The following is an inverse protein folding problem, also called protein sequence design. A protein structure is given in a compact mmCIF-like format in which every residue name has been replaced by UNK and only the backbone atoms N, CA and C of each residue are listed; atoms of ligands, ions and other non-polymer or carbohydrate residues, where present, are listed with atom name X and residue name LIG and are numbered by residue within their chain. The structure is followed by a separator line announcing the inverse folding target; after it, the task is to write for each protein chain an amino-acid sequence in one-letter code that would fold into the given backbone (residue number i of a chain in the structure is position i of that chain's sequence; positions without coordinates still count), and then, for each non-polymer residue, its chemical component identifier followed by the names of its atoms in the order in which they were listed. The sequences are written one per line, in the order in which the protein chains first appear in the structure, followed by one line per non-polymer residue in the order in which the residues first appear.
data_IF_507587429218
#
_entry.id   IF_507587429218
#
_cell.length_a   1.000
_cell.length_b   1.000
_cell.length_c   1.000
_cell.angle_alpha   90.00
_cell.angle_beta   90.00
_cell.angle_gamma   90.00
#
_symmetry.space_group_name_H-M   'P 1'
#
loop_
_entity.id
_entity.type
_entity.pdbx_description
1 polymer ?
#
# COMPACT_ATOMS: atom_id res chain seq x y z
N UNK A 1 -8.15 15.65 -5.54
CA UNK A 1 -9.80 16.75 -5.15
C UNK A 1 -10.19 15.64 -4.50
N UNK A 2 -10.34 16.52 -3.57
CA UNK A 2 -12.12 16.15 -2.24
C UNK A 2 -12.95 16.62 -2.07
N UNK A 3 -13.31 17.38 -3.13
CA UNK A 3 -14.47 18.76 -2.96
C UNK A 3 -15.88 18.30 -3.30
N UNK A 4 -15.60 16.94 -4.46
CA UNK A 4 -16.59 16.50 -5.09
C UNK A 4 -17.06 14.54 -4.05
N UNK A 5 -15.93 14.86 -3.39
CA UNK A 5 -16.24 12.98 -2.68
C UNK A 5 -17.70 13.79 -0.91
N UNK A 6 -18.23 12.10 -0.95
CA UNK A 6 -19.07 12.12 0.15
C UNK A 6 -18.32 11.99 1.65
N UNK A 7 -18.78 11.54 2.55
CA UNK A 7 -18.08 11.22 3.39
C UNK A 7 -17.54 10.06 3.48
N UNK A 8 -18.59 8.85 2.63
CA UNK A 8 -17.70 7.48 2.17
C UNK A 8 -16.45 7.97 1.29
N UNK A 9 -16.79 8.49 0.33
CA UNK A 9 -15.34 8.31 -0.44
C UNK A 9 -14.24 9.31 -0.02
N UNK A 10 -14.45 10.21 1.12
CA UNK A 10 -13.24 10.52 2.29
C UNK A 10 -12.48 9.48 2.67
N UNK A 11 -13.48 8.69 3.49
CA UNK A 11 -12.90 7.65 4.23
C UNK A 11 -12.36 6.66 3.72
N UNK A 12 -12.81 6.44 2.18
CA UNK A 12 -11.97 5.46 1.40
C UNK A 12 -11.02 5.74 0.67
N UNK A 13 -10.69 6.81 0.21
CA UNK A 13 -9.30 7.22 -0.04
C UNK A 13 -8.62 7.35 1.39
N UNK A 14 -9.03 7.68 2.52
CA UNK A 14 -8.26 7.60 3.75
C UNK A 14 -7.79 6.58 3.66
N UNK A 15 -8.28 4.90 3.57
CA UNK A 15 -8.10 4.21 4.25
C UNK A 15 -7.27 3.59 3.41
N UNK A 16 -7.38 3.57 1.74
CA UNK A 16 -6.62 3.50 0.24
C UNK A 16 -5.29 3.99 0.52
N UNK A 17 -4.75 5.20 1.11
CA UNK A 17 -3.88 6.17 1.42
C UNK A 17 -2.84 5.43 2.25
N UNK A 18 -3.95 4.91 3.36
CA UNK A 18 -3.06 4.13 4.47
C UNK A 18 -2.39 2.66 4.18
N UNK A 19 -3.21 2.15 3.55
CA UNK A 19 -3.23 0.91 2.90
C UNK A 19 -2.18 0.71 1.75
N UNK A 20 -1.88 2.11 1.09
CA UNK A 20 -0.43 2.15 -0.04
C UNK A 20 0.63 2.45 0.41
N UNK A 21 0.29 3.47 1.72
CA UNK A 21 1.72 4.00 2.71
C UNK A 21 2.64 2.96 3.39
N UNK A 22 1.22 1.64 3.73
CA UNK A 22 1.97 0.69 4.22
C UNK A 22 3.39 0.12 3.76
N UNK A 23 3.01 -0.11 2.51
CA UNK A 23 3.82 -0.55 1.63
C UNK A 23 4.91 0.53 1.55
N UNK A 24 5.22 1.69 1.01
CA UNK A 24 6.13 1.95 0.08
C UNK A 24 6.20 3.67 0.88
N UNK A 25 5.46 3.81 2.30
CA UNK A 25 5.80 4.74 2.96
C UNK A 25 6.73 3.48 4.52
N UNK A 26 6.69 2.58 4.50
CA UNK A 26 7.54 2.07 5.62
C UNK A 26 8.13 0.44 5.37
N UNK A 27 7.27 -0.18 4.78
CA UNK A 27 8.11 -1.57 4.80
C UNK A 27 8.79 -1.41 3.72
N UNK A 28 8.69 -1.12 2.53
CA UNK A 28 9.82 -1.17 1.53
C UNK A 28 11.02 -0.25 2.19
N UNK A 29 10.81 0.85 2.85
CA UNK A 29 12.35 1.41 3.01
C UNK A 29 12.85 1.22 3.75
N UNK A 30 12.31 0.27 5.01
CA UNK A 30 12.79 -0.82 5.45
C UNK A 30 13.18 -1.90 5.19
N UNK A 31 12.91 -2.56 4.50
CA UNK A 31 13.31 -3.41 3.33
C UNK A 31 14.60 -3.12 2.90
N UNK A 32 14.60 -1.95 2.25
CA UNK A 32 15.73 -1.35 1.85
C UNK A 32 16.82 -0.87 2.76
N UNK A 33 16.59 -0.65 3.74
CA UNK A 33 17.36 -0.07 4.90
C UNK A 33 18.37 -1.80 5.27
N UNK A 34 17.29 -2.60 5.81
CA UNK A 34 18.10 -3.84 6.14
C UNK A 34 19.24 -4.77 5.10
N UNK A 35 18.73 -4.12 3.87
CA UNK A 35 19.60 -4.78 2.83
C UNK A 35 20.84 -4.10 2.46
N UNK A 36 20.96 -2.86 2.84
CA UNK A 36 22.13 -1.51 2.31
C UNK A 36 22.14 -0.47 2.75
N UNK A 37 21.97 -1.05 3.87
CA UNK A 37 21.54 0.31 5.48
C UNK A 37 21.04 1.46 5.30
N UNK A 38 21.74 2.75 5.50
CA UNK A 38 21.04 3.87 4.89
C UNK A 38 21.41 4.17 3.42
N UNK A 39 22.38 3.75 2.80
CA UNK A 39 22.34 4.11 1.26
C UNK A 39 20.92 3.65 0.86
N UNK A 40 20.50 2.23 0.88
CA UNK A 40 19.60 2.12 0.77
C UNK A 40 18.25 2.72 1.26
N UNK A 41 17.89 2.74 2.25
CA UNK A 41 17.05 3.49 2.93
C UNK A 41 16.91 4.95 2.00
N UNK A 42 18.08 5.69 1.99
CA UNK A 42 17.78 7.37 0.76
C UNK A 42 17.56 6.86 -0.31
N UNK A 43 18.05 5.99 -1.25
CA UNK A 43 17.99 5.25 -2.63
C UNK A 43 16.45 5.43 -2.49
N UNK A 44 16.10 4.46 -2.48
CA UNK A 44 14.47 3.78 -2.02
C UNK A 44 13.49 5.36 -2.33
N UNK A 45 13.80 6.25 -0.50
CA UNK A 45 12.64 7.43 -0.99
C UNK A 45 13.47 8.28 -1.83
N UNK A 46 14.38 8.15 -2.61
CA UNK A 46 14.18 9.36 -3.43
C UNK A 46 13.65 8.49 -4.44
N UNK A 47 14.05 7.40 -5.41
CA UNK A 47 13.11 6.93 -6.28
C UNK A 47 11.18 7.25 -5.86
N UNK A 48 11.37 6.89 -4.37
CA UNK A 48 9.70 7.06 -4.03
C UNK A 48 9.12 8.56 -4.52
N UNK A 49 9.84 9.60 -3.64
CA UNK A 49 9.57 10.73 -3.94
C UNK A 49 9.78 11.44 -5.58
N UNK A 50 10.69 10.84 -6.60
CA UNK A 50 10.58 11.12 -7.32
C UNK A 50 9.46 10.38 -8.58
N UNK A 51 9.04 9.74 -8.15
CA UNK A 51 7.69 9.04 -8.81
C UNK A 51 6.65 10.02 -8.23
N UNK A 52 6.42 10.16 -7.19
CA UNK A 52 5.32 11.70 -6.59
C UNK A 52 5.48 12.81 -7.18
N UNK A 53 6.55 13.08 -7.35
CA UNK A 53 6.88 14.65 -7.89
C UNK A 53 6.74 14.54 -9.53
N UNK A 54 7.41 14.01 -10.30
CA UNK A 54 6.91 13.91 -11.53
C UNK A 54 6.32 12.76 -12.30
N UNK A 55 5.47 11.94 -11.72
CA UNK A 55 4.68 11.21 -12.27
C UNK A 55 2.55 12.33 -12.73
N UNK A 56 2.88 13.28 -12.10
CA UNK A 56 2.52 14.28 -12.72
C UNK A 56 2.21 14.36 -14.58
N UNK A 57 1.14 14.01 -14.98
CA UNK A 57 0.86 14.29 -16.79
C UNK A 57 1.07 15.54 -17.09
N UNK A 58 1.61 16.18 -16.93
CA UNK A 58 2.03 17.36 -17.73
C UNK A 58 2.62 16.68 -18.97
N UNK A 59 2.29 17.27 -20.22
CA UNK A 59 2.67 16.92 -21.87
C UNK A 59 4.15 17.00 -21.72
N UNK A 60 4.84 18.14 -20.63
CA UNK A 60 6.33 18.29 -20.37
C UNK A 60 7.08 17.49 -20.00
N UNK A 61 6.49 16.19 -19.22
CA UNK A 61 7.71 15.29 -18.57
C UNK A 61 7.03 13.71 -18.77
N UNK A 62 6.35 13.64 -19.83
CA UNK A 62 5.60 12.22 -20.22
C UNK A 62 6.74 10.87 -20.08
N UNK A 63 7.54 11.01 -21.09
CA UNK A 63 8.95 10.49 -20.73
C UNK A 63 9.71 10.16 -19.26
N UNK A 64 10.06 11.21 -19.02
CA UNK A 64 10.45 11.34 -17.11
C UNK A 64 9.84 10.33 -16.28
N UNK A 65 8.18 11.31 -16.27
CA UNK A 65 7.77 10.62 -15.68
C UNK A 65 7.14 8.60 -15.52
N UNK A 66 7.39 8.50 -16.36
CA UNK A 66 6.97 6.92 -17.22
C UNK A 66 8.07 6.26 -16.63
N UNK A 67 9.42 6.69 -16.80
CA UNK A 67 10.62 6.14 -15.89
C UNK A 67 10.93 5.86 -15.04
N UNK A 68 10.59 6.90 -14.11
CA UNK A 68 10.71 7.02 -12.80
C UNK A 68 9.07 6.08 -12.13
N UNK A 69 8.02 6.10 -12.99
CA UNK A 69 6.98 5.36 -12.17
C UNK A 69 7.59 3.90 -12.13
N UNK A 70 8.16 3.44 -13.51
CA UNK A 70 8.88 1.96 -13.76
C UNK A 70 9.73 2.06 -13.05
N UNK A 71 10.88 2.88 -12.65
CA UNK A 71 11.86 2.15 -11.26
C UNK A 71 10.79 2.43 -10.02
N UNK A 72 10.14 2.88 -9.82
CA UNK A 72 9.23 2.82 -8.62
C UNK A 72 8.80 2.03 -8.56
N UNK A 73 7.40 1.44 -9.49
CA UNK A 73 7.31 0.12 -9.88
C UNK A 73 8.34 -1.19 -9.31
N UNK A 74 9.36 -1.41 -9.80
CA UNK A 74 10.43 -1.95 -9.69
C UNK A 74 10.55 -2.31 -8.51
N UNK A 75 11.20 -1.44 -7.66
CA UNK A 75 11.99 -1.11 -6.19
C UNK A 75 10.61 -1.56 -5.62
N UNK A 76 9.49 -1.33 -5.69
CA UNK A 76 8.28 -1.88 -4.80
C UNK A 76 7.85 -3.22 -5.40
N UNK A 77 8.13 -3.95 -5.68
CA UNK A 77 7.95 -5.15 -6.66
C UNK A 77 7.31 -6.13 -5.48
N UNK A 78 8.68 -6.22 -4.73
CA UNK A 78 9.11 -7.33 -3.61
C UNK A 78 8.11 -6.80 -2.86
N UNK A 79 8.87 -4.90 -1.70
CA UNK A 79 8.37 -4.69 -0.85
C UNK A 79 6.66 -4.65 -1.23
N UNK A 80 5.96 -4.74 -1.87
CA UNK A 80 4.55 -4.65 -2.05
C UNK A 80 3.89 -5.87 -1.36
N UNK A 81 4.16 -6.68 -2.07
CA UNK A 81 3.58 -8.31 -1.95
C UNK A 81 4.46 -8.87 0.30
N UNK A 82 5.31 -8.64 0.07
CA UNK A 82 6.09 -8.27 1.41
C UNK A 82 4.91 -8.24 2.33
N UNK A 83 4.55 -7.09 2.40
CA UNK A 83 3.82 -6.15 3.02
C UNK A 83 1.82 -6.68 3.19
N UNK A 84 2.01 -6.91 2.24
CA UNK A 84 0.71 -8.00 1.94
C UNK A 84 0.33 -9.12 2.72
N UNK A 85 1.22 -9.56 2.08
CA UNK A 85 1.81 -11.27 3.71
C UNK A 85 1.71 -10.79 4.96
N UNK A 86 2.50 -9.65 5.31
CA UNK A 86 2.61 -8.97 6.54
C UNK A 86 1.48 -8.54 7.21
N UNK A 87 0.65 -7.49 7.01
CA UNK A 87 -0.16 -7.08 6.97
C UNK A 87 -1.85 -8.39 7.24
N UNK A 88 -1.54 -9.64 6.04
CA UNK A 88 -2.99 -10.79 6.37
C UNK A 88 -2.36 -11.42 7.83
N UNK A 89 -1.09 -11.79 8.38
CA UNK A 89 -0.47 -12.10 9.14
C UNK A 89 -0.66 -11.01 10.01
N UNK A 90 -1.09 -10.45 10.21
CA UNK A 90 -1.52 -9.13 11.84
C UNK A 90 -2.53 -9.10 11.66
N UNK A 91 -3.78 -9.50 10.76
CA UNK A 91 -4.99 -9.14 11.16
C UNK A 91 -5.77 -9.60 11.91
N UNK A 92 -5.26 -10.88 12.93
CA UNK A 92 -5.67 -11.28 13.87
C UNK A 92 -5.77 -10.77 15.08
N UNK A 93 -4.43 -10.14 15.20
CA UNK A 93 -3.62 -9.01 16.49
C UNK A 93 -4.21 -8.03 16.17
N UNK A 94 -5.41 -7.54 15.04
CA UNK A 94 -6.04 -6.12 15.05
C UNK A 94 -7.38 -6.48 15.48
N UNK A 95 -7.77 -7.40 15.48
CA UNK A 95 -9.36 -8.03 14.96
C UNK A 95 -10.06 -7.51 14.30
N UNK A 96 -9.13 -8.17 13.47
CA UNK A 96 -9.64 -8.28 11.48
C UNK A 96 -9.49 -9.62 10.90
N UNK A 97 -10.77 -9.78 9.73
CA UNK A 97 -10.52 -10.46 9.52
C UNK A 97 -9.68 -11.07 8.40
N UNK A 98 -8.59 -11.97 9.00
CA UNK A 98 -7.44 -12.71 8.23
C UNK A 98 -7.85 -13.41 7.20
N UNK A 99 -8.93 -14.38 7.61
CA UNK A 99 -9.50 -15.20 6.40
C UNK A 99 -10.07 -14.93 4.99
N UNK A 100 -11.02 -13.19 5.21
CA UNK A 100 -11.16 -12.64 4.73
C UNK A 100 -10.73 -11.50 3.11
N UNK A 101 -9.35 -11.22 4.23
CA UNK A 101 -8.07 -10.37 3.67
C UNK A 101 -7.28 -10.87 2.95
N UNK A 102 -6.98 -12.58 3.64
CA UNK A 102 -6.35 -13.01 2.35
C UNK A 102 -7.13 -14.08 0.88
N UNK A 103 -8.22 -13.72 1.27
CA UNK A 103 -9.22 -14.54 0.11
C UNK A 103 -9.35 -13.18 -0.77
N UNK A 104 -9.55 -11.87 -0.33
CA UNK A 104 -9.70 -10.43 -1.54
C UNK A 104 -8.09 -10.62 -1.98
N UNK A 105 -6.85 -10.78 -1.22
CA UNK A 105 -6.16 -10.42 -1.88
C UNK A 105 -5.74 -11.02 -2.53
N UNK A 106 -5.64 -12.56 -2.58
CA UNK A 106 -6.18 -13.46 -3.58
C UNK A 106 -6.45 -13.09 -5.16
N UNK A 107 -7.60 -12.54 -4.65
CA UNK A 107 -8.30 -11.92 -5.88
C UNK A 107 -8.43 -11.03 -6.56
N UNK A 108 -8.26 -10.02 -5.87
CA UNK A 108 -8.02 -8.23 -6.22
C UNK A 108 -6.93 -8.12 -6.60
N UNK A 109 -5.94 -8.00 -5.94
CA UNK A 109 -4.08 -7.94 -5.96
C UNK A 109 -3.74 -7.53 -6.67
N UNK A 110 -4.69 -7.37 -8.20
CA UNK A 110 -4.22 -7.18 -9.42
C UNK A 110 -5.31 -6.01 -10.35
N UNK A 111 -6.00 -5.85 -9.68
CA UNK A 111 -7.44 -4.77 -9.90
C UNK A 111 -6.87 -3.28 -9.70
N UNK A 112 -5.72 -3.23 -9.90
CA UNK A 112 -5.18 -1.32 -9.16
C UNK A 112 -4.44 -1.43 -10.95
N UNK A 113 -4.27 0.16 -11.20
CA UNK A 113 -3.17 0.44 -12.10
C UNK A 113 -1.70 0.55 -12.25
N UNK A 114 -1.87 0.65 -11.04
CA UNK A 114 -0.22 0.49 -10.33
C UNK A 114 -0.27 -1.43 -9.89
N UNK A 115 0.93 -1.98 -10.08
CA UNK A 115 1.00 -3.01 -9.98
C UNK A 115 1.36 -4.02 -8.36
N UNK A 116 1.53 -2.88 -7.72
CA UNK A 116 2.05 -2.58 -6.12
C UNK A 116 1.09 -2.07 -5.18
N UNK A 117 0.15 -0.80 -5.71
CA UNK A 117 -0.70 -0.80 -4.41
C UNK A 117 -2.01 -1.21 -3.71
N UNK A 118 -2.33 -2.17 -5.20
CA UNK A 118 -3.62 -3.00 -5.07
C UNK A 118 -3.21 -4.25 -4.15
N UNK A 119 -1.63 -4.54 -3.84
CA UNK A 119 -1.36 -5.85 -2.79
C UNK A 119 -1.66 -5.36 -1.44
N UNK A 120 -1.86 -4.57 -0.92
CA UNK A 120 -1.89 -3.95 0.39
C UNK A 120 -3.62 -3.23 0.57
N UNK A 121 -3.76 -2.89 -0.43
CA UNK A 121 -5.11 -1.94 -0.31
C UNK A 121 -6.46 -3.35 -0.59
N UNK A 122 -5.63 -4.47 -1.12
CA UNK A 122 -6.84 -6.03 -1.82
C UNK A 122 -6.71 -6.49 -0.08
N UNK A 123 -5.56 -6.02 0.94
CA UNK A 123 -5.87 -6.57 2.06
C UNK A 123 -6.48 -5.95 3.03
N UNK A 124 -6.48 -5.18 3.11
CA UNK A 124 -7.37 -4.03 3.54
C UNK A 124 -8.88 -3.76 3.24
N UNK A 125 -9.08 -4.11 2.36
CA UNK A 125 -10.39 -3.89 1.76
C UNK A 125 -11.02 -5.43 2.51
N UNK A 126 -10.56 -6.59 2.65
CA UNK A 126 -10.96 -8.03 2.99
C UNK A 126 -10.55 -8.14 4.49
N UNK A 127 -9.85 -7.42 5.03
CA UNK A 127 -10.00 -7.29 6.68
C UNK A 127 -10.73 -6.46 7.14
N UNK A 128 -11.29 -5.53 6.67
CA UNK A 128 -12.70 -4.60 6.81
C UNK A 128 -13.92 -5.01 6.41
N UNK A 129 -13.69 -5.86 5.30
CA UNK A 129 -14.85 -6.19 5.10
C UNK A 129 -16.06 -5.26 4.32
N UNK A 130 -14.90 -4.05 3.57
CA UNK A 130 -15.13 -2.89 2.70
C UNK A 130 -15.22 -3.09 1.22
N UNK A 131 -15.56 -1.83 0.42
CA UNK A 131 -14.76 -1.92 -0.84
C UNK A 131 -14.08 -0.72 -0.78
N UNK A 132 -12.78 -1.04 -1.57
CA UNK A 132 -12.45 0.03 -2.05
C UNK A 132 -12.12 0.54 -3.41
N UNK A 133 -11.46 1.59 -4.02
CA UNK A 133 -11.07 1.87 -5.17
C UNK A 133 -12.39 2.27 -5.41
N UNK A 134 -12.58 1.57 -7.18
CA UNK A 134 -14.04 1.91 -7.79
C UNK A 134 -13.86 3.34 -8.47
N UNK A 135 -15.32 3.84 -9.20
CA UNK A 135 -15.29 5.08 -10.10
C UNK A 135 -14.64 6.17 -9.06
N UNK A 136 -13.95 7.03 -10.00
CA UNK A 136 -13.54 8.50 -9.82
C UNK A 136 -13.79 9.66 -11.17
N UNK A 137 -14.14 10.58 -10.68
CA UNK A 137 -14.43 11.45 -11.28
C UNK A 137 -13.04 12.52 -11.48
N UNK A 138 -12.56 12.67 -12.22
CA UNK A 138 -11.35 13.82 -12.28
C UNK A 138 -11.83 14.95 -13.73
N UNK A 139 -11.81 15.96 -13.42
CA UNK A 139 -11.98 17.06 -14.42
C UNK A 139 -13.54 17.05 -14.59
N UNK A 140 -14.70 16.43 -14.22
CA UNK A 140 -15.76 16.35 -14.36
C UNK A 140 -15.85 15.16 -15.53
N UNK A 141 -14.88 14.26 -15.81
CA UNK A 141 -15.07 12.88 -16.32
C UNK A 141 -15.21 11.67 -15.50
N UNK A 142 -15.84 10.79 -15.75
CA UNK A 142 -16.33 9.15 -14.98
C UNK A 142 -14.87 8.52 -15.29
N UNK A 143 -13.99 8.16 -14.70
CA UNK A 143 -13.21 7.49 -14.80
C UNK A 143 -13.78 6.20 -13.96
N UNK A 144 -14.29 5.15 -14.88
CA UNK A 144 -14.56 3.64 -14.05
C UNK A 144 -13.09 3.15 -13.77
N UNK A 145 -13.30 2.84 -12.46
CA UNK A 145 -11.77 1.93 -11.66
C UNK A 145 -12.35 0.45 -11.45
N UNK A 146 -11.92 -0.71 -11.57
CA UNK A 146 -12.38 -2.20 -10.81
C UNK A 146 -12.64 -1.19 -9.33
N UNK A 147 -13.55 -2.46 -8.66
CA UNK A 147 -13.59 -1.97 -7.23
C UNK A 147 -12.55 -2.97 -6.64
N UNK A 148 -11.73 -2.91 -5.74
CA UNK A 148 -11.30 -4.17 -5.05
C UNK A 148 -11.84 -4.36 -3.56
N UNK A 149 -12.49 -5.39 -3.14
CA UNK A 149 -12.89 -6.09 -1.94
C UNK A 149 -14.54 -6.42 -1.83
N UNK A 150 -15.07 -6.76 -1.28
CA UNK A 150 -16.75 -7.06 -1.33
C UNK A 150 -17.45 -6.06 0.07
N UNK A 151 -18.77 -5.56 -0.57
CA UNK A 151 -19.19 -4.85 -0.13
C UNK A 151 -20.28 -5.26 1.40
N UNK A 152 -19.70 -5.99 2.31
CA UNK A 152 -20.29 -6.57 3.52
C UNK A 152 -20.73 -5.60 4.22
N UNK A 153 -20.33 -4.63 4.30
CA UNK A 153 -20.79 -3.09 5.14
C UNK A 153 -20.09 -1.91 4.64
N UNK A 154 -20.87 -1.33 4.49
CA UNK A 154 -20.34 -0.09 4.50
C UNK A 154 -18.72 0.99 5.47
N UNK A 155 -18.63 1.47 4.23
CA UNK A 155 -17.07 2.29 5.34
C UNK A 155 -17.32 3.32 5.90
N UNK A 156 -16.63 3.26 7.44
CA UNK A 156 -17.06 4.37 8.01
C UNK A 156 -15.45 5.07 8.55
N UNK A 157 -15.54 6.13 9.42
CA UNK A 157 -14.31 6.96 9.35
C UNK A 157 -13.44 6.41 10.64
N UNK A 158 -14.27 5.39 11.18
CA UNK A 158 -13.49 4.04 12.13
C UNK A 158 -12.33 3.24 11.61
N UNK A 159 -12.51 3.32 10.06
CA UNK A 159 -11.96 2.39 9.07
C UNK A 159 -10.41 3.20 9.15
N UNK A 160 -10.73 4.26 9.00
CA UNK A 160 -8.74 4.92 9.04
C UNK A 160 -7.90 4.65 10.25
N UNK A 161 -8.79 4.67 11.28
CA UNK A 161 -7.77 3.92 12.60
C UNK A 161 -7.65 2.46 12.09
N UNK A 162 -8.37 1.91 12.08
CA UNK A 162 -8.78 0.21 12.23
C UNK A 162 -7.36 -0.27 10.93
N UNK A 163 -7.07 0.43 10.20
CA UNK A 163 -6.01 0.40 8.82
C UNK A 163 -4.63 0.88 9.15
N UNK A 164 -4.84 2.11 10.13
CA UNK A 164 -3.52 2.29 10.69
C UNK A 164 -3.44 1.43 11.89
N UNK A 165 -3.99 0.64 12.40
CA UNK A 165 -3.78 -0.40 13.57
C UNK A 165 -3.23 -1.43 13.13
N UNK A 166 -3.36 -1.52 11.53
CA UNK A 166 -3.19 -2.76 10.92
C UNK A 166 -2.12 -2.48 10.08
N UNK A 167 -1.44 -1.11 9.97
CA UNK A 167 0.38 -0.79 9.24
C UNK A 167 0.72 -0.48 10.21
N UNK A 168 0.47 -0.07 11.77
CA UNK A 168 1.41 -0.25 12.80
C UNK A 168 1.71 -1.77 13.30
N UNK A 169 1.04 -2.48 13.34
CA UNK A 169 1.34 -3.83 13.59
C UNK A 169 2.04 -4.65 12.59
N UNK A 170 1.80 -4.13 10.93
CA UNK A 170 2.72 -4.94 10.00
C UNK A 170 4.25 -4.00 10.27
N UNK A 171 3.99 -3.35 10.40
CA UNK A 171 5.19 -2.20 10.41
C UNK A 171 6.50 -3.02 11.78
N UNK A 172 5.65 -3.09 12.81
CA UNK A 172 6.92 -3.70 14.17
C UNK A 172 7.07 -4.52 13.53
N UNK A 173 6.10 -5.92 12.98
CA UNK A 173 6.11 -7.51 12.86
C UNK A 173 7.68 -7.13 11.63
N UNK A 174 7.44 -6.27 10.77
CA UNK A 174 8.66 -6.15 10.00
C UNK A 174 9.63 -5.77 10.47
N UNK A 175 9.88 -4.72 11.29
CA UNK A 175 11.23 -4.36 12.11
C UNK A 175 11.95 -5.78 12.83
N UNK A 176 11.38 -6.25 13.55
CA UNK A 176 11.22 -7.70 14.40
C UNK A 176 12.21 -8.45 13.34
N UNK A 177 11.60 -8.68 12.00
CA UNK A 177 11.84 -10.16 11.40
C UNK A 177 13.00 -9.46 10.80
N UNK A 178 13.15 -8.01 10.53
CA UNK A 178 14.49 -7.26 9.64
C UNK A 178 15.59 -7.80 11.04
N UNK A 179 15.59 -7.20 11.93
CA UNK A 179 16.17 -7.35 13.08
C UNK A 179 17.02 -8.57 13.35
N UNK A 180 15.98 -9.18 13.15
CA UNK A 180 16.38 -10.47 13.91
C UNK A 180 16.85 -11.67 12.53
N UNK A 181 16.95 -11.35 11.23
CA UNK A 181 17.35 -11.84 10.09
C UNK A 181 18.79 -11.18 10.26
N UNK A 182 19.01 -9.71 10.69
CA UNK A 182 20.13 -8.80 10.69
C UNK A 182 21.23 -9.39 11.46
N UNK A 183 21.08 -9.86 12.91
CA UNK A 183 21.48 -10.07 13.66
C UNK A 183 22.19 -11.51 13.74
N UNK A 184 20.96 -12.40 12.97
CA UNK A 184 21.03 -14.05 12.71
C UNK A 184 22.71 -13.92 11.60
N UNK A 185 22.27 -12.89 11.03
CA UNK A 185 24.02 -12.69 9.54
C UNK A 185 24.98 -12.40 10.54
N UNK A 186 24.77 -11.49 11.56
CA UNK A 186 26.08 -11.19 12.19
C UNK A 186 26.67 -12.41 12.85
N UNK A 187 25.74 -12.99 13.70
CA UNK A 187 26.31 -14.02 14.55
C UNK A 187 27.21 -15.44 13.45
N UNK A 188 26.51 -15.39 12.04
CA UNK A 188 26.98 -16.32 11.50
C UNK A 188 28.70 -16.18 10.35
N UNK A 189 28.77 -14.48 10.57
CA UNK A 189 30.32 -14.09 10.15
C UNK A 189 30.97 -14.15 10.97
#
# INVERSE_FOLDING_TARGET
DTAALDAGGICRAAVETVAENTSDGVIAPLVWLFLFGAAGGFFYKSVNTMDSMLGYKNQKYLYFGRAAARLDDWVNYIPARLSALLMTACCPLCGLDAGNAWRIFRRDRYRHASPNSGQTESVCAGALGVRLAGDAFYGGELHKKEYIGDPLRDIEPKDIQRAGRLMYAASVLMLLAGALLEYAVILCL
#
